data_IF_445984538641
#
_entry.id   IF_445984538641
#
_cell.length_a   1.000
_cell.length_b   1.000
_cell.length_c   1.000
_cell.angle_alpha   90.00
_cell.angle_beta   90.00
_cell.angle_gamma   90.00
#
_symmetry.space_group_name_H-M   'P 1'
#
loop_
_entity.id
_entity.type
_entity.pdbx_description
1 polymer ?
#
# COMPACT_ATOMS: atom_id res chain seq x y z
N UNK A 1 -7.22 1.87 1.94
CA UNK A 1 -7.17 0.62 3.12
C UNK A 1 -5.64 0.12 3.40
N UNK A 2 -4.86 -0.36 2.60
CA UNK A 2 -3.38 -0.28 2.94
C UNK A 2 -3.00 0.70 3.68
N UNK A 3 -2.47 1.76 3.27
CA UNK A 3 -1.70 3.01 3.75
C UNK A 3 -2.65 3.30 5.53
N UNK A 4 -3.90 3.24 5.45
CA UNK A 4 -4.25 3.65 6.86
C UNK A 4 -3.77 2.39 7.63
N UNK A 5 -3.80 0.94 7.60
CA UNK A 5 -3.28 -0.45 8.10
C UNK A 5 -1.82 0.21 8.98
N UNK A 6 -1.12 0.50 7.54
CA UNK A 6 0.42 0.44 8.02
C UNK A 6 0.69 1.41 8.67
N UNK A 7 0.72 2.91 8.12
CA UNK A 7 1.36 4.04 9.15
C UNK A 7 0.01 5.12 9.29
N UNK A 8 -1.47 4.81 9.08
CA UNK A 8 -2.91 6.05 9.32
C UNK A 8 -2.29 7.46 8.38
N UNK A 9 -2.33 6.50 7.01
CA UNK A 9 -1.80 7.67 6.03
C UNK A 9 -0.88 8.95 6.59
N UNK A 10 0.52 8.06 7.59
CA UNK A 10 1.04 8.87 7.77
C UNK A 10 2.75 8.71 7.01
N UNK A 11 3.16 9.60 6.45
CA UNK A 11 4.31 9.51 5.66
C UNK A 11 5.88 9.36 6.64
N UNK A 12 5.62 8.44 7.51
CA UNK A 12 6.90 8.63 8.40
C UNK A 12 7.92 7.60 8.11
N UNK A 13 9.13 8.16 8.81
CA UNK A 13 10.52 7.55 7.95
C UNK A 13 10.68 6.65 9.88
N UNK A 14 9.99 5.95 9.84
CA UNK A 14 10.29 4.48 10.46
C UNK A 14 9.20 3.88 10.49
N UNK A 15 9.32 2.82 11.28
CA UNK A 15 8.26 1.33 11.01
C UNK A 15 8.91 0.46 11.98
N UNK A 16 7.79 -1.00 11.58
CA UNK A 16 8.68 -1.99 12.23
C UNK A 16 10.05 -2.60 11.19
N UNK A 17 11.24 -2.73 11.78
CA UNK A 17 12.57 -2.98 11.28
C UNK A 17 12.75 -2.03 10.43
N UNK A 18 13.32 -1.97 9.03
CA UNK A 18 13.40 -0.98 8.16
C UNK A 18 12.53 -0.16 7.35
N UNK A 19 11.21 -0.55 7.77
CA UNK A 19 9.77 -0.34 7.06
C UNK A 19 9.89 1.23 7.83
N UNK A 20 9.47 2.16 5.66
CA UNK A 20 9.22 3.30 6.01
C UNK A 20 8.34 3.72 5.17
N UNK A 21 7.44 5.39 4.97
CA UNK A 21 6.59 5.92 4.31
C UNK A 21 5.47 5.46 4.22
N UNK A 22 4.07 5.91 3.62
CA UNK A 22 2.40 5.64 3.80
C UNK A 22 2.64 3.88 3.86
N UNK A 23 2.42 3.47 3.19
CA UNK A 23 3.05 1.85 2.70
C UNK A 23 3.77 0.73 3.95
N UNK A 24 4.65 1.69 4.71
CA UNK A 24 5.50 0.94 5.11
C UNK A 24 6.80 -0.38 5.01
N UNK A 25 6.64 -0.16 2.98
CA UNK A 25 7.50 -0.81 2.21
C UNK A 25 9.00 -0.69 3.06
N UNK A 26 9.81 -1.70 2.64
CA UNK A 26 10.83 -1.84 3.33
C UNK A 26 12.37 -1.98 2.19
N UNK A 27 13.12 -0.72 2.29
CA UNK A 27 14.03 -0.82 1.30
C UNK A 27 14.79 -2.32 1.21
N UNK A 28 15.64 -3.35 2.43
CA UNK A 28 15.77 -4.44 2.52
C UNK A 28 15.07 -5.44 1.51
N UNK A 29 13.95 -5.37 1.52
CA UNK A 29 13.34 -6.52 0.80
C UNK A 29 12.67 -5.96 -0.69
N UNK A 30 13.70 -5.10 -1.47
CA UNK A 30 13.45 -4.40 -2.45
C UNK A 30 12.38 -3.35 -3.29
N UNK A 31 11.90 -2.76 -2.16
CA UNK A 31 10.83 -1.82 -2.33
C UNK A 31 11.36 -0.61 -3.24
N UNK A 32 12.61 -0.30 -2.94
CA UNK A 32 13.68 0.40 -2.98
C UNK A 32 14.01 1.54 -2.20
N UNK A 33 15.23 2.38 -2.31
CA UNK A 33 15.99 3.59 -1.59
C UNK A 33 15.00 3.74 -0.28
N UNK A 34 15.55 4.10 0.97
CA UNK A 34 14.63 4.74 1.75
C UNK A 34 14.15 6.20 0.98
N UNK A 35 14.57 6.89 0.58
CA UNK A 35 14.78 8.27 -0.47
C UNK A 35 13.19 8.11 -1.22
N UNK A 36 13.06 6.92 -1.92
CA UNK A 36 12.58 6.37 -2.62
C UNK A 36 10.80 6.00 -2.38
N UNK A 37 10.73 5.15 -1.22
CA UNK A 37 9.81 5.38 -0.70
C UNK A 37 9.34 6.28 0.55
N UNK A 38 9.72 6.88 0.82
CA UNK A 38 9.15 8.18 1.52
C UNK A 38 8.50 9.08 0.01
N UNK A 39 8.72 9.22 -0.98
CA UNK A 39 7.87 9.73 -2.19
C UNK A 39 6.75 8.74 -2.00
N UNK A 40 5.43 9.65 -1.63
CA UNK A 40 4.31 9.34 -1.75
C UNK A 40 3.88 8.50 -2.94
N UNK A 41 4.10 9.40 -4.15
CA UNK A 41 3.80 8.55 -6.07
C UNK A 41 4.44 7.64 -5.81
N UNK A 42 5.92 7.28 -5.88
CA UNK A 42 6.65 6.63 -5.95
C UNK A 42 6.27 5.36 -5.16
N UNK A 43 5.85 4.99 -4.01
CA UNK A 43 5.67 4.08 -2.98
C UNK A 43 4.05 3.65 -3.51
N UNK A 44 3.09 4.73 -3.82
CA UNK A 44 1.64 3.96 -4.57
C UNK A 44 1.88 3.53 -5.51
N UNK A 45 2.71 3.93 -6.31
CA UNK A 45 3.13 3.14 -7.73
C UNK A 45 3.75 1.96 -7.47
N UNK A 46 4.16 1.36 -6.68
CA UNK A 46 4.98 0.09 -6.10
C UNK A 46 3.89 -0.23 -5.83
N UNK A 47 3.24 -0.04 -4.84
CA UNK A 47 1.74 -0.53 -4.39
C UNK A 47 0.69 -1.13 -5.13
N UNK A 48 1.02 -0.43 -6.45
CA UNK A 48 -0.26 -0.73 -7.19
C UNK A 48 0.51 -1.61 -8.41
N UNK A 49 1.79 -1.53 -9.17
CA UNK A 49 2.75 -2.31 -9.73
C UNK A 49 2.69 -1.64 -11.18
N UNK A 50 2.14 -0.48 -10.71
CA UNK A 50 2.49 0.94 -12.60
C UNK A 50 4.15 1.14 -12.39
N UNK A 51 4.93 1.01 -11.57
CA UNK A 51 6.60 1.44 -11.87
C UNK A 51 7.07 0.12 -12.44
N UNK A 52 8.06 0.07 -12.95
CA UNK A 52 8.99 -0.86 -13.13
C UNK A 52 9.93 -1.36 -12.45
N UNK A 53 10.22 -0.19 -11.29
CA UNK A 53 11.28 -0.67 -10.13
C UNK A 53 10.90 -1.77 -9.64
N UNK A 54 12.16 -2.42 -9.22
CA UNK A 54 12.17 -3.93 -7.70
C UNK A 54 11.70 -4.83 -8.94
N UNK A 55 11.46 -5.88 -8.01
CA UNK A 55 10.54 -7.21 -8.28
C UNK A 55 9.51 -7.30 -7.62
N UNK A 56 9.04 -6.77 -6.76
CA UNK A 56 8.18 -6.88 -5.94
C UNK A 56 6.73 -6.54 -6.68
N UNK A 57 5.98 -8.06 -6.55
CA UNK A 57 4.78 -7.56 -7.17
C UNK A 57 3.61 -6.82 -6.68
N UNK A 58 2.85 -5.52 -7.34
CA UNK A 58 2.10 -4.57 -6.71
C UNK A 58 0.66 -5.40 -7.11
N UNK A 59 -0.38 -4.65 -6.77
CA UNK A 59 -1.75 -5.41 -7.06
C UNK A 59 -2.07 -5.98 -8.70
N UNK A 60 -1.34 -5.25 -9.71
CA UNK A 60 -1.60 -5.18 -10.83
C UNK A 60 -0.76 -6.42 -11.33
N UNK A 61 0.41 -6.98 -11.00
CA UNK A 61 1.02 -8.20 -10.75
C UNK A 61 0.27 -9.65 -10.29
N UNK A 62 -0.55 -9.35 -9.25
CA UNK A 62 -1.32 -10.53 -8.48
C UNK A 62 -2.37 -11.56 -9.19
N UNK A 63 -2.12 -12.54 -9.50
CA UNK A 63 -2.94 -13.65 -10.45
C UNK A 63 -4.39 -13.36 -10.25
N UNK A 64 -5.52 -12.89 -10.72
CA UNK A 64 -6.68 -12.71 -10.92
C UNK A 64 -7.12 -11.49 -10.22
N UNK A 65 -6.21 -10.36 -9.55
CA UNK A 65 -6.66 -9.31 -9.34
C UNK A 65 -7.78 -8.56 -9.16
N UNK A 66 -8.64 -8.93 -10.24
CA UNK A 66 -10.22 -8.02 -10.96
C UNK A 66 -10.86 -8.76 -10.04
N UNK A 67 -10.47 -10.03 -9.45
CA UNK A 67 -12.35 -10.63 -8.51
C UNK A 67 -11.65 -10.57 -7.20
N UNK A 68 -10.28 -9.64 -6.86
CA UNK A 68 -9.98 -9.79 -5.55
C UNK A 68 -10.86 -9.03 -4.12
N UNK A 69 -11.16 -8.98 -3.45
CA UNK A 69 -11.96 -7.77 -2.71
C UNK A 69 -10.25 -7.22 -1.73
N UNK A 70 -10.96 -5.86 -1.99
CA UNK A 70 -9.79 -4.76 -1.78
C UNK A 70 -8.79 -5.32 -0.63
N UNK A 71 -9.11 -5.71 0.55
CA UNK A 71 -8.68 -6.59 1.80
C UNK A 71 -7.51 -7.46 1.06
N UNK A 72 -8.48 -8.37 0.84
CA UNK A 72 -7.08 -9.66 -0.06
C UNK A 72 -6.28 -9.11 -0.97
N UNK A 73 -6.44 -7.92 -1.58
CA UNK A 73 -5.39 -7.07 -2.86
C UNK A 73 -4.38 -6.52 -1.37
N UNK A 74 -5.11 -5.61 -0.54
CA UNK A 74 -3.93 -5.54 0.53
C UNK A 74 -2.68 -6.60 1.05
N UNK A 75 -3.77 -7.86 1.04
CA UNK A 75 -2.54 -8.37 2.06
C UNK A 75 -1.49 -9.12 0.80
N UNK A 76 -1.94 -9.58 -0.41
CA UNK A 76 -1.54 -9.82 -1.13
C UNK A 76 -0.05 -9.53 -1.50
N UNK A 77 -0.29 -7.87 -1.29
CA UNK A 77 0.73 -6.73 -1.71
C UNK A 77 1.76 -6.57 -0.08
N UNK A 78 1.43 -6.87 1.10
CA UNK A 78 1.78 -6.04 2.05
C UNK A 78 2.09 -7.65 2.59
N UNK A 79 2.04 -9.08 2.76
CA UNK A 79 2.04 -9.68 3.49
C UNK A 79 1.96 -9.56 5.00
N UNK A 80 1.11 -9.08 5.66
CA UNK A 80 0.71 -8.68 6.62
C UNK A 80 0.29 -9.38 7.90
N UNK A 81 1.16 -9.90 8.95
CA UNK A 81 0.60 -10.94 9.76
C UNK A 81 -1.01 -10.95 10.44
N UNK A 82 -1.60 -9.58 10.00
CA UNK A 82 -2.66 -9.50 10.33
C UNK A 82 -3.77 -9.37 9.18
N UNK A 83 -4.43 -9.94 8.06
CA UNK A 83 -4.54 -10.18 7.14
C UNK A 83 -6.34 -9.24 7.27
N UNK A 84 -6.20 -9.58 7.77
CA UNK A 84 -8.43 -9.16 8.11
C UNK A 84 -8.12 -7.75 8.90
N UNK A 85 -7.22 -6.93 8.84
CA UNK A 85 -7.19 -5.70 9.73
C UNK A 85 -7.37 -4.14 8.37
N UNK A 86 -6.75 -5.02 7.25
CA UNK A 86 -7.07 -4.03 5.76
C UNK A 86 -8.67 -3.60 6.05
N UNK A 87 -9.23 -4.71 6.03
CA UNK A 87 -11.05 -4.38 5.99
C UNK A 87 -11.67 -4.03 7.50
N UNK A 88 -10.85 -3.43 8.01
CA UNK A 88 -11.53 -2.07 9.04
C UNK A 88 -11.22 -0.94 8.22
N UNK A 89 -10.45 -0.50 7.37
CA UNK A 89 -10.74 0.82 6.56
C UNK A 89 -11.22 0.64 5.54
N UNK A 90 -12.21 0.02 4.78
CA UNK A 90 -12.76 -0.43 3.79
C UNK A 90 -14.11 1.03 3.82
N UNK A 91 -14.83 1.24 4.74
CA UNK A 91 -15.98 2.08 4.56
C UNK A 91 -15.04 3.70 4.66
N UNK A 92 -14.36 3.88 5.53
CA UNK A 92 -13.42 4.81 4.95
C UNK A 92 -12.82 5.27 4.20
N UNK A 93 -12.25 4.12 3.10
CA UNK A 93 -11.69 4.07 1.89
C UNK A 93 -12.79 5.00 0.73
N UNK A 94 -13.65 3.91 0.75
CA UNK A 94 -15.20 4.26 -0.05
C UNK A 94 -15.74 6.13 0.39
N UNK A 95 -15.74 6.17 1.40
CA UNK A 95 -16.14 7.55 1.45
C UNK A 95 -15.41 8.50 0.93
N UNK A 96 -13.64 8.35 1.72
CA UNK A 96 -12.73 9.34 0.30
C UNK A 96 -12.59 9.10 -0.76
N UNK A 97 -12.76 7.95 -1.47
CA UNK A 97 -12.72 8.25 -3.04
C UNK A 97 -13.76 8.68 -3.54
N UNK A 98 -15.02 8.76 -3.20
CA UNK A 98 -16.43 9.25 -3.14
C UNK A 98 -16.12 11.00 -3.09
N UNK A 99 -15.62 11.03 -1.55
CA UNK A 99 -15.21 12.57 -1.89
C UNK A 99 -14.56 13.33 -3.02
N UNK A 100 -13.12 12.56 -3.17
CA UNK A 100 -12.15 12.84 -4.35
C UNK A 100 -13.03 12.63 -5.42
N UNK A 101 -14.51 11.48 -6.39
CA UNK A 101 -14.95 11.83 -7.53
C UNK A 101 -15.69 13.19 -7.40
N UNK A 102 -16.57 13.11 -6.08
CA UNK A 102 -17.25 14.56 -5.66
C UNK A 102 -16.19 15.87 -5.90
N UNK A 103 -15.12 16.24 -6.17
CA UNK A 103 -14.62 16.93 -6.17
C UNK A 103 -14.73 18.28 -4.77
N UNK A 104 -14.54 16.78 -3.34
CA UNK A 104 -14.96 17.52 -2.20
C UNK A 104 -13.22 17.49 -1.22
#
# INVERSE_FOLDING_TARGET
>A
MAAMQESGLRNINYGDRDSVGLFQQRPSCGWGSAQQIMDPVFASQSFYGINSYGSNPGVIQQSGWQTMSPGQLAQAVQHSAYPDRYNNWYDLSVELLNDYRAGR
#
